data_IF_844655536356
#
_entry.id   IF_844655536356
#
_cell.length_a   1.000
_cell.length_b   1.000
_cell.length_c   1.000
_cell.angle_alpha   90.00
_cell.angle_beta   90.00
_cell.angle_gamma   90.00
#
_symmetry.space_group_name_H-M   'P 1'
#
loop_
_entity.id
_entity.type
_entity.pdbx_description
1 polymer ?
#
# COMPACT_ATOMS: atom_id res chain seq x y z
N UNK A 1 -9.82 -9.50 53.20
CA UNK A 1 -9.21 -10.41 52.23
C UNK A 1 -7.70 -9.92 51.97
N UNK A 2 -6.76 -10.94 51.75
CA UNK A 2 -5.64 -10.64 51.15
C UNK A 2 -5.38 -10.48 49.78
N UNK A 3 -5.23 -9.09 49.02
CA UNK A 3 -5.32 -9.30 47.62
C UNK A 3 -4.23 -9.76 46.82
N UNK A 4 -4.49 -10.71 45.85
CA UNK A 4 -3.82 -11.91 45.19
C UNK A 4 -3.64 -11.02 43.59
N UNK A 5 -2.68 -11.13 43.05
CA UNK A 5 -2.51 -10.37 41.59
C UNK A 5 -1.71 -11.49 41.10
N UNK A 6 -2.65 -12.53 40.23
CA UNK A 6 -1.99 -13.77 39.45
C UNK A 6 -0.93 -13.19 38.49
N UNK A 7 -0.02 -14.02 38.00
CA UNK A 7 1.41 -13.67 37.43
C UNK A 7 0.45 -13.56 35.96
N UNK A 8 1.11 -12.78 35.14
CA UNK A 8 0.87 -12.94 34.03
C UNK A 8 2.40 -13.12 33.31
N UNK A 9 2.23 -14.51 32.80
CA UNK A 9 3.72 -14.88 32.24
C UNK A 9 3.92 -14.63 30.67
N UNK A 10 2.88 -14.47 29.91
CA UNK A 10 2.69 -14.46 28.54
C UNK A 10 2.15 -13.19 27.50
N UNK A 11 2.01 -12.41 26.56
CA UNK A 11 1.28 -11.78 26.30
C UNK A 11 1.04 -12.32 24.43
N UNK A 12 1.99 -13.77 24.29
CA UNK A 12 1.54 -14.15 22.74
C UNK A 12 0.67 -14.40 22.61
N UNK A 13 -0.63 -14.03 23.10
CA UNK A 13 -2.13 -14.36 21.88
C UNK A 13 -2.33 -12.72 21.57
N UNK A 14 -1.96 -11.70 22.04
CA UNK A 14 -2.17 -10.59 21.19
C UNK A 14 -2.96 -9.92 22.14
N UNK A 15 -3.54 -8.52 21.66
CA UNK A 15 -4.64 -7.50 21.82
C UNK A 15 -5.82 -8.66 21.93
N UNK A 16 -6.41 -8.39 23.01
CA UNK A 16 -7.85 -9.40 23.28
C UNK A 16 -9.00 -8.13 22.49
N UNK A 17 -10.17 -9.03 22.09
CA UNK A 17 -11.31 -8.42 21.66
C UNK A 17 -11.95 -8.03 23.07
N UNK A 18 -12.53 -7.10 23.01
CA UNK A 18 -13.56 -6.36 24.11
C UNK A 18 -14.42 -7.41 24.37
N UNK A 19 -14.41 -8.55 23.38
CA UNK A 19 -15.87 -9.33 23.91
C UNK A 19 -15.63 -10.43 24.97
N UNK A 20 -14.20 -10.49 24.80
CA UNK A 20 -13.25 -11.64 25.77
C UNK A 20 -12.79 -11.62 26.76
N UNK A 21 -13.26 -10.01 27.06
CA UNK A 21 -12.93 -9.85 28.73
C UNK A 21 -13.59 -10.38 29.65
N UNK A 22 -12.92 -11.17 30.37
CA UNK A 22 -13.48 -11.62 31.87
C UNK A 22 -14.11 -13.06 31.50
N UNK A 23 -13.65 -14.06 29.66
CA UNK A 23 -13.66 -15.02 29.48
C UNK A 23 -12.34 -15.61 30.26
N UNK A 24 -12.08 -15.62 31.02
CA UNK A 24 -11.12 -16.69 31.95
C UNK A 24 -10.63 -18.21 31.15
N UNK A 25 -11.87 -18.60 31.04
CA UNK A 25 -11.98 -19.85 30.28
C UNK A 25 -11.62 -20.05 29.55
N UNK A 26 -11.29 -19.32 28.86
CA UNK A 26 -9.95 -19.61 27.30
C UNK A 26 -8.86 -19.46 27.79
N UNK A 27 -8.23 -20.95 27.27
CA UNK A 27 -6.44 -20.39 27.41
C UNK A 27 -5.99 -19.13 26.77
N UNK A 28 -6.39 -18.15 25.86
CA UNK A 28 -6.15 -17.15 25.26
C UNK A 28 -6.14 -16.14 26.15
N UNK A 29 -6.96 -16.27 27.51
CA UNK A 29 -7.06 -15.00 28.19
C UNK A 29 -6.10 -14.43 29.00
N UNK A 30 -5.19 -15.76 29.60
CA UNK A 30 -4.36 -15.84 30.57
C UNK A 30 -2.74 -15.27 29.67
N UNK A 31 -3.25 -14.99 28.43
CA UNK A 31 -1.54 -15.38 27.82
C UNK A 31 -1.54 -13.62 26.56
N UNK A 32 -2.93 -13.00 26.88
CA UNK A 32 -3.16 -11.25 26.12
C UNK A 32 -3.30 -10.52 26.72
N UNK A 33 -3.44 -9.15 26.34
CA UNK A 33 -3.54 -7.86 26.74
C UNK A 33 -5.04 -7.50 26.58
N UNK A 34 -5.68 -6.59 27.17
CA UNK A 34 -6.34 -5.85 26.69
C UNK A 34 -5.88 -4.84 25.98
N UNK A 35 -5.08 -4.34 25.66
CA UNK A 35 -4.64 -3.28 24.75
C UNK A 35 -3.04 -3.52 24.49
N UNK A 36 -2.68 -3.24 23.00
CA UNK A 36 -1.09 -3.84 22.42
C UNK A 36 -0.67 -2.73 22.05
N UNK A 37 -0.23 -1.68 21.53
CA UNK A 37 -0.53 -0.39 20.75
C UNK A 37 1.24 -0.45 20.04
N UNK A 38 1.69 -0.50 19.18
CA UNK A 38 3.29 -0.25 18.73
C UNK A 38 4.14 -1.47 19.25
N UNK A 39 3.78 -2.25 19.13
CA UNK A 39 4.49 -3.57 20.12
C UNK A 39 3.99 -4.72 18.69
N UNK A 40 5.16 -5.83 18.95
CA UNK A 40 4.86 -6.85 18.15
C UNK A 40 5.00 -8.19 19.44
N UNK A 41 3.95 -9.08 19.75
CA UNK A 41 3.67 -10.04 20.71
C UNK A 41 4.95 -11.38 19.89
N UNK A 42 5.40 -11.49 20.64
CA UNK A 42 6.65 -12.32 20.19
C UNK A 42 5.97 -14.38 21.51
N UNK A 43 6.54 -14.99 20.00
CA UNK A 43 5.66 -16.30 20.32
C UNK A 43 6.42 -16.76 22.01
N UNK A 44 7.94 -16.56 21.99
CA UNK A 44 8.30 -16.86 23.32
C UNK A 44 7.37 -15.80 24.70
N UNK A 45 6.50 -15.06 24.12
CA UNK A 45 5.61 -14.63 25.52
C UNK A 45 5.93 -13.33 25.87
N UNK A 46 7.48 -12.26 25.21
CA UNK A 46 7.16 -11.23 25.37
C UNK A 46 6.64 -10.38 24.61
N UNK A 47 7.01 -9.23 24.41
CA UNK A 47 6.24 -7.78 23.55
C UNK A 47 7.51 -7.11 23.65
N UNK A 48 7.91 -6.88 22.31
CA UNK A 48 8.54 -5.68 21.96
C UNK A 48 8.59 -5.14 20.97
N UNK A 49 8.86 -3.69 21.27
CA UNK A 49 7.97 -2.46 20.12
C UNK A 49 8.45 -2.61 18.50
N UNK A 50 7.77 -2.17 17.82
CA UNK A 50 7.29 -2.24 16.56
C UNK A 50 8.81 -1.30 15.89
N UNK A 51 9.13 -2.24 14.93
CA UNK A 51 10.27 -1.10 14.14
C UNK A 51 10.10 -0.06 13.93
N UNK A 52 10.60 0.44 14.24
CA UNK A 52 10.04 2.16 13.84
C UNK A 52 10.05 2.33 11.89
N UNK A 53 9.79 3.54 11.66
CA UNK A 53 9.72 3.79 10.54
C UNK A 53 11.28 5.08 9.74
N UNK A 54 11.89 4.56 8.92
CA UNK A 54 12.66 6.05 8.63
C UNK A 54 12.02 6.72 7.20
N UNK A 55 12.15 8.00 7.71
CA UNK A 55 11.53 9.35 6.63
C UNK A 55 12.80 8.73 5.24
N UNK A 56 11.90 8.68 4.26
CA UNK A 56 13.03 8.51 3.02
C UNK A 56 12.68 9.46 2.27
N UNK A 57 11.66 10.22 1.88
CA UNK A 57 11.80 11.71 1.20
C UNK A 57 10.07 12.36 1.45
N UNK A 58 9.94 13.25 1.49
CA UNK A 58 8.52 14.23 1.33
C UNK A 58 8.25 14.17 -0.02
N UNK A 59 6.52 14.27 -0.15
CA UNK A 59 6.19 14.10 -1.76
C UNK A 59 5.92 14.74 -2.10
N UNK A 60 5.87 14.90 -3.93
CA UNK A 60 6.33 16.04 -4.53
C UNK A 60 6.11 17.52 -3.93
N UNK A 61 4.36 17.42 -3.26
CA UNK A 61 3.83 18.48 -3.11
C UNK A 61 2.94 17.98 -2.37
N UNK A 62 2.86 18.46 -0.60
CA UNK A 62 2.42 17.92 0.56
C UNK A 62 0.98 18.90 0.68
N UNK A 63 0.98 19.88 -0.30
CA UNK A 63 -0.47 20.52 -0.48
C UNK A 63 -1.47 19.91 -0.59
N UNK A 64 -0.90 18.42 -1.43
CA UNK A 64 -1.75 18.04 -2.52
C UNK A 64 -1.98 16.23 -1.76
N UNK A 65 -3.07 15.29 -2.05
CA UNK A 65 -3.13 14.01 -1.35
C UNK A 65 -2.18 13.30 -2.79
N UNK A 66 -1.29 12.22 -2.10
CA UNK A 66 -0.59 11.18 -3.16
C UNK A 66 -0.85 10.01 -2.28
N UNK A 67 -0.66 8.58 -3.14
CA UNK A 67 -0.58 7.76 -3.62
C UNK A 67 0.14 6.59 -3.54
N UNK A 68 0.50 5.83 -2.72
CA UNK A 68 1.83 4.92 -2.71
C UNK A 68 0.87 3.47 -3.00
N UNK A 69 1.98 3.18 -4.16
CA UNK A 69 1.04 1.86 -4.57
C UNK A 69 2.42 0.74 -4.59
N UNK A 70 2.71 -0.71 -4.11
CA UNK A 70 3.70 -1.15 -4.30
C UNK A 70 4.04 -1.65 -5.90
N UNK A 71 4.85 -1.95 -6.35
CA UNK A 71 4.81 -2.87 -7.76
C UNK A 71 6.42 -3.83 -7.46
N UNK A 72 6.05 -5.11 -7.72
CA UNK A 72 6.80 -5.69 -7.38
C UNK A 72 6.70 -7.31 -8.60
N UNK A 73 7.88 -7.53 -9.17
CA UNK A 73 8.15 -7.98 -9.78
C UNK A 73 8.67 -9.35 -9.37
N UNK A 74 9.70 -9.27 -8.46
CA UNK A 74 10.67 -10.13 -8.04
C UNK A 74 11.06 -9.64 -6.16
N UNK A 75 11.44 -10.71 -5.68
CA UNK A 75 12.62 -10.05 -4.51
C UNK A 75 13.65 -9.22 -4.55
N UNK A 76 13.97 -9.35 -5.34
CA UNK A 76 14.93 -7.85 -5.89
C UNK A 76 14.77 -6.97 -6.99
N UNK A 77 13.35 -7.40 -7.35
CA UNK A 77 12.98 -6.05 -8.39
C UNK A 77 11.91 -5.63 -7.65
N UNK A 78 11.76 -4.81 -6.48
CA UNK A 78 10.34 -4.18 -5.82
C UNK A 78 10.57 -2.70 -5.44
N UNK A 79 9.75 -2.46 -6.25
CA UNK A 79 9.46 -0.68 -5.96
C UNK A 79 8.42 -0.24 -5.19
N UNK A 80 8.47 0.94 -4.87
CA UNK A 80 7.09 1.44 -4.54
C UNK A 80 6.68 2.68 -5.47
N UNK A 81 5.38 3.28 -6.15
CA UNK A 81 5.07 3.83 -6.93
C UNK A 81 4.69 5.13 -6.15
N UNK A 82 4.86 5.51 -6.21
CA UNK A 82 4.49 7.62 -5.78
C UNK A 82 3.11 8.09 -6.82
N UNK A 83 2.20 7.95 -6.65
CA UNK A 83 1.02 8.88 -7.55
C UNK A 83 0.92 9.95 -6.90
N UNK A 84 1.10 11.24 -7.03
CA UNK A 84 0.90 12.72 -6.93
C UNK A 84 0.22 13.60 -8.30
N UNK A 85 -0.14 14.64 -8.09
CA UNK A 85 -0.81 15.34 -8.65
C UNK A 85 -0.07 15.63 -10.35
N UNK A 86 -0.55 14.54 -11.13
CA UNK A 86 -0.24 14.55 -12.46
C UNK A 86 1.26 13.89 -12.61
N UNK A 87 1.48 13.32 -11.88
CA UNK A 87 3.09 12.49 -11.77
C UNK A 87 3.26 11.63 -11.21
N UNK A 88 4.22 10.39 -11.47
CA UNK A 88 4.45 9.39 -10.61
C UNK A 88 5.99 9.25 -10.78
N UNK A 89 6.15 9.33 -8.99
CA UNK A 89 7.46 8.93 -8.67
C UNK A 89 7.81 7.50 -8.21
N UNK A 90 9.30 7.30 -8.19
CA UNK A 90 9.91 5.91 -8.18
C UNK A 90 10.14 5.52 -7.17
N UNK A 91 10.51 4.80 -6.38
CA UNK A 91 11.51 4.58 -5.32
C UNK A 91 11.82 2.99 -5.44
N UNK A 92 13.12 2.71 -4.67
CA UNK A 92 13.61 1.33 -4.99
C UNK A 92 14.78 1.54 -3.84
N UNK A 93 15.03 0.59 -3.37
CA UNK A 93 16.24 0.30 -2.39
C UNK A 93 16.55 1.36 -1.56
N UNK A 94 15.39 1.54 -0.63
CA UNK A 94 15.50 2.28 0.51
C UNK A 94 15.42 3.97 0.13
N UNK A 95 15.48 4.59 -0.97
CA UNK A 95 15.32 5.59 -1.68
C UNK A 95 14.68 6.05 -3.28
N UNK A 96 14.50 7.34 -3.71
CA UNK A 96 14.09 7.88 -4.90
C UNK A 96 15.20 7.19 -5.58
N UNK A 97 14.23 6.95 -6.85
CA UNK A 97 15.11 6.64 -7.97
C UNK A 97 15.71 8.30 -8.64
N UNK A 98 16.82 8.07 -9.26
CA UNK A 98 17.47 9.46 -9.78
C UNK A 98 18.00 9.02 -11.13
N UNK A 99 17.74 10.06 -12.09
CA UNK A 99 18.72 9.45 -13.24
C UNK A 99 19.58 10.98 -13.79
N UNK A 100 20.66 11.39 -13.70
CA UNK A 100 21.56 12.01 -14.04
C UNK A 100 21.47 12.87 -12.86
N UNK A 101 21.27 12.74 -11.21
CA UNK A 101 21.35 13.52 -10.33
C UNK A 101 19.71 14.06 -9.93
N UNK A 102 18.71 13.97 -10.98
CA UNK A 102 17.17 14.10 -10.70
C UNK A 102 16.50 13.50 -10.72
N UNK A 103 15.48 13.40 -9.48
CA UNK A 103 14.59 12.52 -9.25
C UNK A 103 13.92 12.04 -10.87
N UNK A 104 13.29 10.21 -11.42
CA UNK A 104 13.15 9.91 -11.78
C UNK A 104 11.52 10.16 -11.82
N UNK A 105 10.65 10.74 -12.69
CA UNK A 105 9.28 11.34 -12.64
C UNK A 105 8.29 11.07 -14.03
N UNK A 106 7.60 10.66 -13.68
CA UNK A 106 7.05 10.31 -15.16
C UNK A 106 5.55 10.88 -15.23
N UNK A 107 4.99 12.50 -16.22
CA UNK A 107 3.93 13.02 -16.33
C UNK A 107 2.58 12.05 -16.60
N UNK A 108 1.90 12.44 -15.82
CA UNK A 108 0.04 11.45 -16.28
C UNK A 108 -0.72 12.49 -15.95
N UNK A 109 -1.58 12.34 -16.27
CA UNK A 109 -3.37 12.80 -16.58
C UNK A 109 -4.03 12.61 -14.88
N UNK A 110 -3.53 11.88 -13.97
CA UNK A 110 -4.64 11.57 -12.96
C UNK A 110 -4.56 12.99 -12.09
N UNK A 111 -5.42 13.74 -11.42
CA UNK A 111 -5.17 14.62 -10.97
C UNK A 111 -5.56 14.06 -9.10
N UNK A 112 -4.93 15.02 -8.12
CA UNK A 112 -5.11 14.73 -7.06
C UNK A 112 -6.61 14.17 -6.51
N UNK A 113 -7.62 14.64 -6.88
CA UNK A 113 -9.00 14.64 -6.51
C UNK A 113 -8.55 12.68 -7.03
N UNK A 114 -8.71 12.55 -8.07
CA UNK A 114 -8.82 11.39 -8.88
C UNK A 114 -7.75 10.22 -8.40
N UNK A 115 -6.25 10.54 -7.46
CA UNK A 115 -5.74 9.41 -6.88
C UNK A 115 -6.29 8.47 -6.23
N UNK A 116 -6.75 8.82 -5.00
CA UNK A 116 -7.33 8.21 -4.00
C UNK A 116 -8.68 6.66 -4.42
N UNK A 117 -9.02 7.22 -5.46
CA UNK A 117 -9.91 6.50 -6.72
C UNK A 117 -9.11 5.65 -7.48
N UNK A 118 -8.08 5.78 -7.65
CA UNK A 118 -7.45 5.22 -8.67
C UNK A 118 -7.79 3.10 -8.52
N UNK A 119 -7.90 2.50 -8.89
CA UNK A 119 -7.50 1.45 -9.22
C UNK A 119 -6.66 0.68 -9.88
N UNK A 120 -5.77 -0.58 -9.40
CA UNK A 120 -4.70 -1.02 -9.90
C UNK A 120 -4.72 -3.14 -9.94
N UNK A 121 -4.23 -3.20 -11.09
CA UNK A 121 -3.82 -4.45 -11.46
C UNK A 121 -2.36 -4.93 -12.23
N UNK A 122 -1.32 -5.89 -11.44
CA UNK A 122 -0.29 -5.71 -11.69
C UNK A 122 -0.38 -7.47 -12.95
N UNK A 123 1.01 -6.95 -13.82
CA UNK A 123 1.53 -8.35 -14.19
C UNK A 123 2.97 -8.06 -14.60
N UNK A 124 3.87 -8.68 -13.75
CA UNK A 124 5.29 -8.71 -13.82
C UNK A 124 5.78 -7.50 -14.08
N UNK A 125 6.13 -6.70 -15.51
CA UNK A 125 6.55 -5.81 -15.83
C UNK A 125 5.47 -4.39 -16.34
N UNK A 126 4.35 -4.74 -16.14
CA UNK A 126 2.81 -3.80 -16.59
C UNK A 126 2.03 -3.63 -15.17
N UNK A 127 1.95 -2.20 -15.17
CA UNK A 127 0.64 -2.28 -14.22
C UNK A 127 -0.51 -1.39 -14.91
N UNK A 128 -1.76 -1.99 -14.76
CA UNK A 128 -2.81 -1.25 -14.61
C UNK A 128 -3.30 -0.51 -13.95
N UNK A 129 -3.94 0.53 -14.19
CA UNK A 129 -4.05 1.87 -13.97
C UNK A 129 -6.00 1.86 -14.26
N UNK A 130 -6.88 1.97 -14.02
CA UNK A 130 -8.07 2.47 -13.65
C UNK A 130 -8.70 3.10 -13.22
N UNK A 131 -9.62 4.36 -14.23
CA UNK A 131 -10.30 5.47 -13.56
C UNK A 131 -11.55 5.54 -14.35
N UNK A 132 -12.76 6.03 -13.48
CA UNK A 132 -13.96 6.17 -14.10
C UNK A 132 -13.58 7.04 -15.62
N UNK A 133 -12.84 8.31 -15.27
CA UNK A 133 -12.75 8.96 -16.28
C UNK A 133 -11.91 9.22 -17.15
N UNK A 134 -11.09 8.13 -16.97
CA UNK A 134 -9.70 7.91 -18.12
C UNK A 134 -10.08 6.83 -18.59
N UNK A 135 -9.29 6.62 -19.74
CA UNK A 135 -9.24 5.24 -20.16
C UNK A 135 -7.92 4.51 -19.56
N UNK A 136 -8.41 3.23 -19.29
CA UNK A 136 -7.21 2.54 -19.01
C UNK A 136 -5.91 2.72 -19.10
N UNK A 137 -5.07 2.84 -18.40
CA UNK A 137 -3.87 2.84 -18.78
C UNK A 137 -2.58 1.89 -18.66
N UNK A 138 -1.14 1.88 -19.01
CA UNK A 138 -0.74 0.58 -19.11
C UNK A 138 0.70 1.42 -18.44
N UNK A 139 1.38 1.12 -17.59
CA UNK A 139 2.70 1.67 -16.64
C UNK A 139 3.30 0.34 -16.71
N UNK A 140 4.27 0.47 -18.15
CA UNK A 140 5.40 -0.41 -18.24
C UNK A 140 6.61 -0.51 -17.32
N UNK A 141 7.29 -1.43 -17.23
CA UNK A 141 8.49 -1.01 -16.65
C UNK A 141 9.65 -1.17 -17.58
N UNK A 142 10.96 -1.01 -18.16
CA UNK A 142 12.13 -1.24 -18.98
C UNK A 142 13.09 -1.20 -18.19
N UNK A 143 13.12 -0.72 -16.87
CA UNK A 143 14.53 -0.55 -16.51
C UNK A 143 14.01 0.26 -14.86
N UNK A 144 15.58 0.66 -13.91
CA UNK A 144 14.94 0.98 -12.92
C UNK A 144 14.32 2.61 -13.09
N UNK A 145 15.32 3.45 -14.15
CA UNK A 145 14.85 4.84 -14.87
C UNK A 145 14.22 5.24 -15.68
N UNK A 146 13.47 3.68 -16.32
CA UNK A 146 12.45 4.24 -17.76
C UNK A 146 11.32 3.35 -17.40
N UNK A 147 9.85 4.14 -17.50
CA UNK A 147 8.87 3.37 -17.48
C UNK A 147 8.04 3.98 -18.07
N UNK A 148 6.93 3.36 -19.33
CA UNK A 148 6.14 4.34 -20.25
C UNK A 148 5.02 3.70 -19.31
N UNK A 149 3.96 5.22 -19.90
CA UNK A 149 2.71 5.19 -19.63
C UNK A 149 2.22 5.40 -20.85
N UNK A 150 1.38 4.94 -21.20
CA UNK A 150 -0.11 4.89 -22.51
C UNK A 150 -1.28 3.94 -22.38
N UNK A 151 -2.24 4.65 -22.47
CA UNK A 151 -3.28 3.75 -22.97
C UNK A 151 -3.21 2.52 -23.31
N UNK A 152 -4.07 1.69 -23.04
CA UNK A 152 -4.65 -0.01 -23.13
C UNK A 152 -5.35 0.06 -24.54
N UNK A 153 -4.69 -0.31 -25.58
CA UNK A 153 -5.61 -0.30 -27.15
C UNK A 153 -6.02 -2.16 -26.81
N UNK A 154 -8.16 -1.85 -26.20
CA UNK A 154 -8.51 -3.26 -26.65
C UNK A 154 -8.72 -3.81 -27.89
N UNK A 155 -7.60 -4.66 -28.02
CA UNK A 155 -8.00 -5.38 -29.37
C UNK A 155 -9.08 -6.48 -29.18
N UNK A 156 -9.47 -6.62 -27.98
CA UNK A 156 -11.13 -7.53 -28.33
C UNK A 156 -12.11 -6.73 -27.11
N UNK A 157 -13.43 -6.18 -27.42
CA UNK A 157 -14.10 -5.46 -26.90
C UNK A 157 -15.25 -5.26 -27.73
N UNK A 158 -16.23 -4.62 -26.94
CA UNK A 158 -17.72 -5.24 -26.53
C UNK A 158 -17.90 -6.39 -27.58
N UNK A 159 -18.50 -7.56 -27.08
CA UNK A 159 -19.15 -8.28 -28.19
C UNK A 159 -20.58 -7.75 -28.48
N UNK A 160 -21.04 -6.54 -28.06
CA UNK A 160 -22.16 -5.84 -28.12
C UNK A 160 -21.82 -4.25 -29.25
N UNK A 161 -22.67 -3.83 -29.60
CA UNK A 161 -22.18 -3.05 -29.69
C UNK A 161 -22.20 -1.78 -29.43
N UNK A 162 -21.21 -0.52 -29.35
CA UNK A 162 -21.15 0.48 -28.84
C UNK A 162 -22.23 1.41 -28.93
N UNK A 163 -23.20 1.88 -27.88
CA UNK A 163 -23.65 3.11 -27.80
C UNK A 163 -23.52 4.61 -27.96
N UNK A 164 -23.06 4.81 -29.45
CA UNK A 164 -22.69 5.58 -30.19
C UNK A 164 -23.16 7.09 -30.12
N UNK A 165 -24.71 7.19 -29.46
CA UNK A 165 -25.68 8.20 -29.80
C UNK A 165 -25.71 8.21 -27.90
N UNK A 166 -26.19 9.68 -27.69
CA UNK A 166 -26.94 9.99 -26.65
C UNK A 166 -27.72 9.96 -26.47
N UNK A 167 -28.39 9.49 -25.79
CA UNK A 167 -29.99 8.98 -25.64
C UNK A 167 -29.93 10.48 -25.02
N UNK A 168 -31.36 10.97 -25.09
CA UNK A 168 -31.92 11.71 -24.15
C UNK A 168 -33.23 11.02 -23.32
#
# INVERSE_FOLDING_TARGET
MARSYPMQNSFNAGELSPRLVGRTDISKYNSGALKIQNLIAQAQGGVKHRSGTRFVQEVKDSDNKSKLVPFIVSTVQAYILEFSNNLIRFYKDEGIITSGGNPVELVTTYTTAQIPELTFAQTVDALYICHTAHATAKLTRTSDTAWTLADVDFQDGPYLAENLTTTT
#
